data_IF_223868583051
#
_entry.id   IF_223868583051
#
_cell.length_a   1.000
_cell.length_b   1.000
_cell.length_c   1.000
_cell.angle_alpha   90.00
_cell.angle_beta   90.00
_cell.angle_gamma   90.00
#
_symmetry.space_group_name_H-M   'P 1'
#
loop_
_entity.id
_entity.type
_entity.pdbx_description
1 polymer ?
#
# COMPACT_ATOMS: atom_id res chain seq x y z
N UNK A 1 -22.71 17.84 26.02
CA UNK A 1 -20.65 17.74 25.27
C UNK A 1 -21.19 18.05 23.75
N UNK A 2 -21.24 19.43 23.45
CA UNK A 2 -21.36 19.66 21.84
C UNK A 2 -19.43 19.35 21.59
N UNK A 3 -19.71 18.78 20.31
CA UNK A 3 -18.51 18.38 19.37
C UNK A 3 -18.22 19.46 18.54
N UNK A 4 -17.17 19.96 18.91
CA UNK A 4 -16.89 20.93 17.67
C UNK A 4 -16.14 20.77 16.44
N UNK A 5 -17.04 21.16 15.45
CA UNK A 5 -16.22 20.20 13.91
C UNK A 5 -14.84 21.40 14.36
N UNK A 6 -13.51 20.40 13.68
CA UNK A 6 -12.47 20.92 12.98
C UNK A 6 -12.40 22.20 12.35
N UNK A 7 -12.12 23.54 12.63
CA UNK A 7 -11.94 24.17 11.80
C UNK A 7 -11.45 23.99 10.81
N UNK A 8 -11.90 23.56 9.22
CA UNK A 8 -10.56 23.86 8.42
C UNK A 8 -10.12 25.44 8.30
N UNK A 9 -8.84 25.07 8.13
CA UNK A 9 -7.64 26.57 8.30
C UNK A 9 -8.06 27.20 6.66
N UNK A 10 -8.53 27.93 5.68
CA UNK A 10 -9.08 28.53 4.44
C UNK A 10 -7.76 28.81 4.06
N UNK A 11 -6.47 29.05 5.00
CA UNK A 11 -5.24 29.35 4.46
C UNK A 11 -4.29 28.95 3.58
N UNK A 12 -4.83 27.47 3.31
CA UNK A 12 -3.99 26.61 2.07
C UNK A 12 -4.91 26.86 0.90
N UNK A 13 -5.44 27.89 0.63
CA UNK A 13 -6.21 28.07 -1.20
C UNK A 13 -5.43 28.20 -2.03
N UNK A 14 -4.56 26.98 -2.65
CA UNK A 14 -3.97 27.36 -3.76
C UNK A 14 -5.13 27.50 -4.98
N UNK A 15 -5.00 28.28 -5.77
CA UNK A 15 -5.61 28.71 -7.27
C UNK A 15 -4.95 27.23 -7.65
N UNK A 16 -6.28 26.33 -8.42
CA UNK A 16 -6.46 25.27 -9.17
C UNK A 16 -5.25 26.15 -10.11
N UNK A 17 -4.08 25.17 -10.40
CA UNK A 17 -3.06 25.13 -11.37
C UNK A 17 -3.44 24.86 -12.59
N UNK A 18 -3.69 25.50 -13.72
CA UNK A 18 -4.45 25.35 -15.02
C UNK A 18 -3.42 23.47 -15.22
N UNK A 19 -4.84 22.70 -15.45
CA UNK A 19 -4.89 21.43 -15.32
C UNK A 19 -4.10 20.82 -16.61
N UNK A 20 -3.21 21.41 -17.16
CA UNK A 20 -2.01 20.81 -18.04
C UNK A 20 -0.35 20.88 -17.45
N UNK A 21 -0.15 21.10 -16.47
CA UNK A 21 0.84 21.26 -16.37
C UNK A 21 1.51 20.77 -15.35
N UNK A 22 0.50 19.51 -13.99
CA UNK A 22 0.80 18.67 -13.06
C UNK A 22 0.28 17.51 -13.20
N UNK A 23 1.16 16.68 -13.33
CA UNK A 23 0.34 15.04 -13.11
C UNK A 23 0.99 14.64 -11.74
N UNK A 24 0.04 14.16 -11.10
CA UNK A 24 0.26 14.10 -9.52
C UNK A 24 0.01 12.50 -9.68
N UNK A 25 0.91 11.63 -8.86
CA UNK A 25 1.45 10.18 -8.84
C UNK A 25 1.27 10.20 -6.92
N UNK A 26 0.87 8.77 -6.08
CA UNK A 26 0.39 8.64 -4.95
C UNK A 26 1.16 7.44 -4.81
N UNK A 27 1.91 7.66 -3.70
CA UNK A 27 2.84 6.69 -2.43
C UNK A 27 1.79 6.08 -1.34
N UNK A 28 1.54 4.81 -1.86
CA UNK A 28 0.27 4.44 -0.58
C UNK A 28 0.84 3.82 0.01
N UNK A 29 1.06 3.81 1.76
CA UNK A 29 1.24 2.09 2.74
C UNK A 29 0.50 2.18 3.32
N UNK A 30 -0.46 1.00 3.58
CA UNK A 30 -1.36 0.43 4.77
C UNK A 30 -0.21 0.47 5.89
N UNK A 31 -0.91 0.51 7.11
CA UNK A 31 -0.30 0.16 8.51
C UNK A 31 0.82 -0.79 8.74
N UNK A 32 1.32 -1.88 9.22
CA UNK A 32 1.87 -3.18 9.80
C UNK A 32 0.31 -3.68 10.71
N UNK A 33 0.47 -4.71 10.22
CA UNK A 33 -0.52 -6.05 10.98
C UNK A 33 -0.05 -6.72 11.84
N UNK A 34 -0.61 -6.32 13.44
CA UNK A 34 -0.01 -7.10 14.29
C UNK A 34 -0.45 -8.74 14.10
N UNK A 35 0.81 -9.58 14.20
CA UNK A 35 0.90 -10.95 14.56
C UNK A 35 -0.68 -10.91 15.28
N UNK A 36 -1.12 -12.18 15.29
CA UNK A 36 -2.37 -12.90 15.98
C UNK A 36 -1.64 -13.71 17.52
N UNK A 37 -2.10 -13.37 18.38
CA UNK A 37 -1.87 -14.03 19.66
C UNK A 37 -2.18 -15.30 20.01
N UNK A 38 -1.19 -16.61 19.91
CA UNK A 38 -1.59 -18.06 20.13
C UNK A 38 -2.06 -18.41 21.43
N UNK A 39 -3.14 -18.06 21.70
CA UNK A 39 -3.58 -18.64 23.22
C UNK A 39 -2.98 -20.11 23.48
N UNK A 40 -3.22 -20.96 22.74
CA UNK A 40 -3.12 -22.54 23.04
C UNK A 40 -1.53 -22.67 23.32
N UNK A 41 -0.36 -21.78 22.35
CA UNK A 41 0.68 -21.58 23.03
C UNK A 41 1.39 -21.00 24.12
N UNK A 42 0.73 -20.51 24.13
CA UNK A 42 0.54 -19.60 26.11
C UNK A 42 0.10 -20.05 26.67
N UNK A 43 -0.63 -20.72 27.24
CA UNK A 43 -1.20 -22.00 27.51
C UNK A 43 -0.45 -23.08 28.04
N UNK A 44 -0.33 -23.49 27.06
CA UNK A 44 1.38 -24.70 27.09
C UNK A 44 2.31 -24.78 28.21
N UNK A 45 2.68 -22.98 27.26
CA UNK A 45 4.18 -22.66 28.09
C UNK A 45 3.63 -21.77 29.54
N UNK A 46 2.52 -22.11 30.00
CA UNK A 46 2.09 -21.75 31.60
C UNK A 46 2.23 -19.91 31.78
N UNK A 47 1.96 -19.25 31.03
CA UNK A 47 1.74 -17.93 30.83
C UNK A 47 0.28 -17.52 31.20
N UNK A 48 0.60 -16.53 32.63
CA UNK A 48 -0.99 -16.05 33.45
C UNK A 48 -0.94 -14.81 32.60
N UNK A 49 -2.47 -14.69 33.23
CA UNK A 49 -3.31 -13.55 32.19
C UNK A 49 -2.89 -12.21 32.38
N UNK A 50 -2.13 -12.02 33.03
CA UNK A 50 -1.67 -10.55 33.70
C UNK A 50 -0.16 -10.42 32.50
N UNK A 51 0.89 -11.60 32.11
CA UNK A 51 1.86 -12.05 31.62
C UNK A 51 1.31 -11.91 30.12
N UNK A 52 0.21 -12.27 30.28
CA UNK A 52 -0.28 -12.48 28.38
C UNK A 52 -0.61 -11.04 27.76
N UNK A 53 -0.82 -10.20 28.89
CA UNK A 53 -0.71 -8.33 28.51
C UNK A 53 0.29 -8.07 28.10
N UNK A 54 1.42 -8.11 28.78
CA UNK A 54 2.70 -7.81 28.88
C UNK A 54 2.80 -7.99 27.42
N UNK A 55 3.47 -9.06 27.19
CA UNK A 55 3.35 -9.85 25.86
C UNK A 55 3.28 -9.51 24.67
N UNK A 56 1.60 -9.01 24.45
CA UNK A 56 0.91 -8.72 23.45
C UNK A 56 1.48 -7.11 23.01
N UNK A 57 1.67 -5.80 24.68
CA UNK A 57 1.94 -4.67 24.53
C UNK A 57 3.45 -4.54 24.15
N UNK A 58 4.28 -5.78 24.05
CA UNK A 58 5.71 -5.70 23.77
C UNK A 58 6.66 -5.17 24.82
N UNK A 59 6.41 -5.66 26.21
CA UNK A 59 7.07 -4.86 27.51
C UNK A 59 8.09 -5.37 28.03
N UNK A 60 8.40 -6.61 27.18
CA UNK A 60 9.60 -7.78 27.28
C UNK A 60 9.49 -8.95 27.84
N UNK A 61 10.69 -9.44 27.62
CA UNK A 61 10.30 -11.01 28.09
C UNK A 61 10.17 -11.27 29.23
N UNK A 62 9.14 -12.68 29.53
CA UNK A 62 8.95 -12.71 31.01
C UNK A 62 9.35 -14.13 31.43
N UNK A 63 9.92 -13.67 32.80
CA UNK A 63 10.71 -15.41 33.27
C UNK A 63 9.18 -15.89 34.38
N UNK A 64 8.91 -16.82 34.15
CA UNK A 64 8.26 -17.71 34.62
C UNK A 64 8.06 -18.44 35.90
N UNK A 65 7.50 -19.06 36.89
CA UNK A 65 7.91 -19.73 38.03
C UNK A 65 8.96 -20.93 38.14
N UNK A 66 9.28 -21.04 36.79
CA UNK A 66 9.64 -22.49 36.30
C UNK A 66 11.51 -22.04 35.74
N UNK A 67 11.62 -20.50 36.06
CA UNK A 67 12.47 -20.15 35.32
C UNK A 67 12.50 -19.74 33.94
N UNK A 68 12.10 -20.32 33.35
CA UNK A 68 11.97 -20.36 31.79
C UNK A 68 11.60 -18.92 31.52
N UNK A 69 12.30 -18.35 30.35
CA UNK A 69 11.94 -17.07 29.83
C UNK A 69 11.11 -17.22 28.25
N UNK A 70 10.20 -16.34 28.76
CA UNK A 70 9.16 -16.32 27.20
C UNK A 70 8.87 -15.44 26.68
N UNK A 71 9.11 -15.34 25.44
CA UNK A 71 9.04 -13.94 24.36
C UNK A 71 8.19 -13.83 23.69
N UNK A 72 7.91 -12.73 23.03
CA UNK A 72 6.78 -12.12 22.46
C UNK A 72 6.69 -13.07 21.11
N UNK A 73 7.60 -13.52 20.69
CA UNK A 73 8.04 -14.28 19.62
C UNK A 73 7.50 -15.94 19.39
N UNK A 74 7.45 -16.53 20.91
CA UNK A 74 7.31 -17.48 21.24
C UNK A 74 5.43 -17.66 21.64
N UNK A 75 4.81 -16.93 21.19
CA UNK A 75 3.23 -16.48 21.62
C UNK A 75 2.72 -16.03 20.13
N UNK A 76 2.90 -15.40 20.04
CA UNK A 76 2.68 -14.82 18.38
C UNK A 76 2.77 -14.55 17.10
N UNK A 77 2.30 -14.96 16.42
CA UNK A 77 2.82 -14.85 15.24
C UNK A 77 3.67 -13.68 14.75
N UNK A 78 3.92 -13.64 13.43
CA UNK A 78 4.99 -12.68 13.15
C UNK A 78 3.99 -11.61 12.63
N UNK A 79 4.41 -10.36 13.17
CA UNK A 79 3.78 -8.62 12.82
C UNK A 79 3.80 -8.99 10.64
N UNK A 80 3.00 -8.44 10.30
CA UNK A 80 2.95 -8.37 8.62
C UNK A 80 3.06 -7.25 8.46
N UNK A 81 3.79 -7.12 7.68
CA UNK A 81 4.20 -5.72 7.14
C UNK A 81 3.35 -4.88 6.11
N UNK A 82 3.25 -3.57 6.25
CA UNK A 82 2.26 -2.46 5.40
C UNK A 82 2.45 -2.99 3.89
N UNK A 83 0.93 -3.09 2.53
CA UNK A 83 1.30 -2.86 1.44
C UNK A 83 1.52 -2.07 1.34
N UNK A 84 2.80 -1.57 0.34
CA UNK A 84 2.70 -0.18 -0.43
C UNK A 84 2.19 -0.53 -1.50
N UNK A 85 1.58 0.41 -2.12
CA UNK A 85 1.27 0.41 -3.47
C UNK A 85 0.92 1.90 -4.11
N UNK A 86 0.94 1.80 -5.50
CA UNK A 86 1.14 3.37 -6.24
C UNK A 86 -0.25 3.87 -7.23
N UNK A 87 -0.39 4.68 -7.49
CA UNK A 87 -1.47 5.00 -8.21
C UNK A 87 -0.79 6.12 -8.74
N UNK A 88 -0.77 6.00 -10.25
CA UNK A 88 0.10 6.61 -11.66
C UNK A 88 -0.88 7.17 -12.03
N UNK A 89 -0.77 8.52 -12.43
CA UNK A 89 -1.30 9.01 -13.63
C UNK A 89 -0.13 9.88 -15.05
N UNK A 90 -0.32 9.28 -16.07
CA UNK A 90 0.36 9.35 -17.09
C UNK A 90 -0.41 10.35 -18.07
N UNK A 91 -1.33 11.81 -17.98
CA UNK A 91 -1.80 11.98 -19.03
C UNK A 91 -1.68 11.92 -20.58
N UNK A 92 -0.45 12.08 -20.74
CA UNK A 92 -0.07 12.44 -22.31
C UNK A 92 1.97 11.67 -22.05
N UNK A 93 1.95 11.10 -23.53
CA UNK A 93 3.17 10.55 -23.61
C UNK A 93 4.60 11.88 -22.82
N UNK A 94 3.85 13.22 -23.39
CA UNK A 94 5.55 13.87 -22.66
C UNK A 94 5.71 13.91 -21.19
N UNK A 95 4.72 13.54 -20.23
CA UNK A 95 5.06 13.61 -19.02
C UNK A 95 5.51 11.81 -18.59
N UNK A 96 5.70 11.01 -19.62
CA UNK A 96 6.25 10.22 -19.40
C UNK A 96 8.09 10.00 -19.19
N UNK A 97 8.81 10.55 -19.91
CA UNK A 97 10.19 11.20 -19.09
C UNK A 97 10.03 11.73 -17.86
N UNK A 98 9.08 12.88 -17.21
CA UNK A 98 9.47 13.24 -15.70
C UNK A 98 9.22 11.92 -15.20
N UNK A 99 7.78 11.03 -15.38
CA UNK A 99 7.65 9.78 -14.66
C UNK A 99 8.63 8.83 -14.68
N UNK A 100 9.22 8.64 -15.61
CA UNK A 100 10.33 7.73 -15.65
C UNK A 100 11.68 8.27 -14.91
N UNK A 101 11.95 9.68 -14.56
CA UNK A 101 13.14 10.03 -13.95
C UNK A 101 13.18 9.94 -12.62
N UNK A 102 12.01 10.02 -12.07
CA UNK A 102 11.45 9.67 -10.70
C UNK A 102 10.91 7.97 -10.40
N UNK A 103 10.92 7.44 -11.18
CA UNK A 103 10.30 6.05 -10.87
C UNK A 103 11.01 5.24 -9.88
N UNK A 104 12.18 5.45 -9.29
CA UNK A 104 12.97 5.11 -8.17
C UNK A 104 12.12 4.79 -7.14
N UNK A 105 11.28 6.05 -6.82
CA UNK A 105 10.45 6.44 -5.88
C UNK A 105 9.16 5.93 -5.97
N UNK A 106 8.30 4.87 -6.52
CA UNK A 106 7.64 4.59 -7.06
C UNK A 106 7.98 3.25 -6.95
N UNK A 107 8.87 2.13 -7.15
CA UNK A 107 9.56 1.19 -6.89
C UNK A 107 9.48 0.84 -5.74
N UNK A 108 10.07 1.33 -5.37
CA UNK A 108 10.53 1.15 -3.76
C UNK A 108 9.78 2.17 -2.89
N UNK A 109 9.17 2.31 -1.53
CA UNK A 109 9.54 2.91 0.04
C UNK A 109 9.32 2.46 0.79
N UNK A 110 10.84 3.33 1.87
CA UNK A 110 10.54 2.88 2.97
C UNK A 110 11.36 0.98 3.35
N UNK A 111 12.00 0.63 2.45
CA UNK A 111 12.68 -0.24 2.28
C UNK A 111 11.66 -1.30 1.84
N UNK A 112 10.13 -1.16 1.21
CA UNK A 112 9.24 -1.93 0.69
C UNK A 112 9.27 -1.77 -0.32
N UNK A 113 8.73 -3.00 -1.06
CA UNK A 113 8.79 -2.93 -2.83
C UNK A 113 7.65 -2.43 -3.17
N UNK A 114 7.01 -1.58 -3.78
CA UNK A 114 5.47 -1.96 -4.76
C UNK A 114 5.09 -3.12 -5.43
N UNK A 115 3.91 -3.35 -4.56
CA UNK A 115 2.70 -4.81 -4.39
C UNK A 115 2.05 -4.77 -5.87
N UNK A 116 1.34 -3.11 -5.33
CA UNK A 116 0.29 -2.63 -6.84
C UNK A 116 0.31 -1.45 -7.32
N UNK A 117 0.03 -1.54 -8.64
CA UNK A 117 0.61 -0.11 -9.29
C UNK A 117 -0.86 -0.15 -10.04
N UNK A 118 -1.62 1.01 -10.02
CA UNK A 118 -2.62 1.54 -10.55
C UNK A 118 -2.64 1.98 -11.19
N UNK A 119 -2.84 2.30 -12.95
CA UNK A 119 -2.31 3.29 -13.78
C UNK A 119 -3.93 3.64 -14.30
N UNK A 120 -4.14 5.41 -13.81
CA UNK A 120 -4.48 6.11 -14.38
C UNK A 120 -4.41 6.44 -15.58
N UNK A 121 -3.82 6.04 -16.62
CA UNK A 121 -3.32 6.59 -17.68
C UNK A 121 -4.28 5.95 -19.12
N UNK A 122 -4.23 7.19 -20.24
CA UNK A 122 -4.57 6.19 -21.21
C UNK A 122 -4.09 5.47 -22.16
N UNK A 123 -5.19 4.34 -22.73
CA UNK A 123 -4.48 3.36 -23.12
C UNK A 123 -3.09 3.53 -24.14
N UNK A 124 -3.07 4.60 -25.02
CA UNK A 124 -2.42 5.01 -26.18
C UNK A 124 -1.07 5.04 -25.45
N UNK A 125 -0.98 5.65 -24.42
CA UNK A 125 0.43 5.94 -23.40
C UNK A 125 0.80 4.47 -22.54
N UNK A 126 0.00 3.65 -21.63
CA UNK A 126 0.38 2.75 -21.59
C UNK A 126 0.72 1.54 -22.53
N UNK A 127 0.05 1.86 -23.54
CA UNK A 127 0.86 0.44 -24.83
C UNK A 127 1.84 1.34 -25.41
N UNK A 128 2.67 2.31 -25.45
CA UNK A 128 4.11 2.84 -25.86
C UNK A 128 4.81 1.85 -25.49
N UNK A 129 5.71 1.51 -26.18
CA UNK A 129 7.17 0.85 -26.18
C UNK A 129 7.53 1.45 -24.93
N UNK A 130 8.08 3.18 -24.48
CA UNK A 130 9.04 4.04 -23.85
C UNK A 130 7.82 3.97 -22.69
N UNK A 131 6.63 3.39 -22.76
CA UNK A 131 6.05 2.69 -20.97
C UNK A 131 6.26 1.91 -20.35
N UNK A 132 6.32 0.75 -21.75
CA UNK A 132 6.06 -0.59 -21.18
C UNK A 132 7.57 -0.51 -20.53
N UNK A 133 8.81 -0.57 -21.79
CA UNK A 133 10.33 -0.88 -21.00
C UNK A 133 10.93 0.51 -20.53
N UNK A 134 10.79 1.46 -20.47
CA UNK A 134 11.44 2.49 -19.04
C UNK A 134 10.31 2.82 -17.98
N UNK A 135 9.39 2.16 -18.07
CA UNK A 135 8.97 2.65 -16.12
C UNK A 135 8.14 0.99 -16.45
N UNK A 136 7.30 0.23 -16.95
CA UNK A 136 6.64 -0.90 -16.10
C UNK A 136 7.84 -2.12 -16.01
N UNK A 137 8.80 -2.53 -16.75
CA UNK A 137 9.61 -2.73 -17.02
C UNK A 137 10.45 -3.37 -15.67
N UNK A 138 10.68 -2.10 -15.24
CA UNK A 138 11.55 -1.84 -14.46
C UNK A 138 11.03 -2.25 -12.55
N UNK A 139 9.71 -2.24 -12.56
CA UNK A 139 9.05 -3.07 -10.86
C UNK A 139 9.17 -4.66 -10.96
N UNK A 140 9.61 -4.90 -9.98
CA UNK A 140 9.41 -6.11 -9.09
C UNK A 140 8.40 -6.99 -10.31
N UNK A 141 9.21 -8.54 -10.70
CA UNK A 141 8.00 -9.40 -11.58
C UNK A 141 6.64 -9.53 -10.93
N UNK A 142 6.64 -9.88 -9.07
CA UNK A 142 5.47 -9.69 -8.63
C UNK A 142 5.15 -8.29 -8.31
N UNK A 143 4.90 -7.76 -8.84
CA UNK A 143 4.27 -6.43 -9.06
C UNK A 143 3.36 -6.48 -9.55
N UNK A 144 2.19 -6.37 -9.31
CA UNK A 144 0.79 -6.25 -10.10
C UNK A 144 0.63 -5.00 -10.88
N UNK A 145 0.41 -4.73 -12.17
CA UNK A 145 -0.05 -3.95 -12.52
C UNK A 145 -1.61 -4.04 -13.39
N UNK A 146 -1.91 -3.28 -12.54
CA UNK A 146 -4.12 -2.65 -12.70
C UNK A 146 -4.16 -1.50 -13.44
N UNK A 147 -4.84 -1.19 -14.86
CA UNK A 147 -4.95 -0.42 -16.01
C UNK A 147 -6.60 -0.06 -15.34
N UNK A 148 -6.65 1.20 -15.06
CA UNK A 148 -8.15 1.47 -14.48
C UNK A 148 -7.79 2.96 -15.78
N UNK A 149 -8.84 2.77 -16.54
CA UNK A 149 -9.05 4.14 -17.64
C UNK A 149 -10.33 3.66 -18.95
N UNK A 150 -11.01 4.52 -19.34
CA UNK A 150 -12.21 4.54 -20.02
C UNK A 150 -12.27 3.16 -20.58
N UNK A 151 -11.50 2.86 -21.26
CA UNK A 151 -11.50 1.45 -22.19
C UNK A 151 -11.09 0.78 -21.72
N UNK A 152 -10.77 0.59 -20.34
CA UNK A 152 -10.49 -0.90 -19.54
C UNK A 152 -11.47 -0.82 -18.26
N UNK A 153 -12.51 0.57 -18.32
CA UNK A 153 -13.85 0.65 -17.31
C UNK A 153 -14.67 1.26 -17.89
N UNK A 154 -15.08 0.94 -18.77
CA UNK A 154 -16.59 1.29 -19.49
C UNK A 154 -17.56 1.89 -18.94
N UNK A 155 -17.77 3.46 -18.70
CA UNK A 155 -19.16 3.66 -17.76
C UNK A 155 -20.44 3.29 -17.47
N UNK A 156 -20.77 2.23 -18.61
CA UNK A 156 -21.89 1.91 -18.24
C UNK A 156 -21.74 0.42 -17.43
N UNK A 157 -20.84 -0.05 -16.95
CA UNK A 157 -20.61 -1.06 -16.06
C UNK A 157 -20.13 -0.78 -15.41
N UNK A 158 -19.56 0.21 -14.37
CA UNK A 158 -18.97 0.26 -13.19
C UNK A 158 -19.65 0.12 -12.33
N UNK A 159 -20.91 0.19 -11.97
CA UNK A 159 -21.86 -0.78 -10.61
C UNK A 159 -21.85 -2.07 -11.28
N UNK A 160 -22.21 -2.59 -12.22
CA UNK A 160 -22.57 -4.30 -12.05
C UNK A 160 -21.16 -5.08 -12.73
N UNK A 161 -20.12 -4.40 -12.66
CA UNK A 161 -18.80 -5.06 -13.33
C UNK A 161 -17.97 -5.30 -12.37
N UNK A 162 -17.80 -5.02 -11.17
CA UNK A 162 -16.73 -4.95 -9.63
C UNK A 162 -15.47 -6.02 -9.75
N UNK A 163 -16.37 -7.37 -11.32
CA UNK A 163 -15.17 -8.04 -11.54
C UNK A 163 -14.67 -8.28 -12.56
N UNK A 164 -14.79 -7.75 -13.50
CA UNK A 164 -14.61 -8.07 -15.13
C UNK A 164 -13.57 -6.91 -15.24
N UNK A 165 -13.40 -5.80 -14.87
CA UNK A 165 -12.20 -4.60 -15.62
C UNK A 165 -11.24 -4.51 -15.40
N UNK A 166 -10.65 -5.51 -14.98
CA UNK A 166 -9.62 -5.31 -14.23
C UNK A 166 -8.38 -6.02 -15.26
N UNK A 167 -7.47 -5.35 -16.22
CA UNK A 167 -6.96 -5.89 -16.80
C UNK A 167 -5.12 -5.77 -16.09
N UNK A 168 -4.73 -6.90 -16.26
CA UNK A 168 -3.49 -7.21 -15.91
C UNK A 168 -2.84 -7.36 -16.90
N UNK A 169 -1.61 -6.53 -16.66
CA UNK A 169 -0.27 -6.66 -17.47
C UNK A 169 0.49 -7.82 -17.56
N UNK A 170 0.80 -8.24 -16.46
CA UNK A 170 1.47 -9.45 -16.47
C UNK A 170 0.86 -10.52 -16.47
N UNK A 171 1.15 -10.30 -18.06
CA UNK A 171 0.72 -11.87 -19.08
C UNK A 171 2.30 -12.13 -19.45
#
# INVERSE_FOLDING_TARGET
ATVSSPTYNDSYYRPPLPAHDVAICYICQTPQIRGKFNHKRATELGVKGEDRGKLVRGEGPITLNNGQVVTRSDVMADDISGLVFAIVRCPTIEYGSALIAQRHRLIGHNACSTKVVYHLTPSHVIMSDMYKTEFIDHFPSETLHVVVNEEACPRVDAMLCGRRNVILLNQ
#
